data_IF_133774308909
#
_entry.id   IF_133774308909
#
_cell.length_a   1.000
_cell.length_b   1.000
_cell.length_c   1.000
_cell.angle_alpha   90.00
_cell.angle_beta   90.00
_cell.angle_gamma   90.00
#
_symmetry.space_group_name_H-M   'P 1'
#
loop_
_entity.id
_entity.type
_entity.pdbx_description
1 polymer ?
#
# COMPACT_ATOMS: atom_id res chain seq x y z
N UNK A 1 21.43 1.34 -18.68
CA UNK A 1 20.38 1.65 -17.22
C UNK A 1 19.39 0.16 -18.38
N UNK A 2 19.31 -1.04 -17.51
CA UNK A 2 18.64 -2.15 -17.40
C UNK A 2 16.87 -1.79 -17.30
N UNK A 3 16.47 -1.21 -18.65
CA UNK A 3 14.90 -0.79 -18.89
C UNK A 3 14.15 -2.13 -18.69
N UNK A 4 13.73 -2.32 -17.71
CA UNK A 4 12.82 -3.20 -17.35
C UNK A 4 11.70 -3.45 -18.19
N UNK A 5 11.00 -4.38 -18.94
CA UNK A 5 10.14 -4.55 -19.72
C UNK A 5 8.44 -4.32 -18.38
N UNK A 6 9.05 -4.64 -17.35
CA UNK A 6 7.96 -4.26 -16.20
C UNK A 6 8.11 -3.23 -15.55
N UNK A 7 8.68 -1.90 -16.10
CA UNK A 7 8.12 -0.18 -16.12
C UNK A 7 7.49 0.39 -17.10
N UNK A 8 7.61 -0.66 -18.62
CA UNK A 8 6.99 0.28 -19.38
C UNK A 8 5.40 0.04 -20.02
N UNK A 9 4.96 -1.32 -19.95
CA UNK A 9 4.20 -1.80 -20.00
C UNK A 9 3.19 -2.34 -19.08
N UNK A 10 2.71 -1.24 -18.11
CA UNK A 10 1.70 -1.83 -17.25
C UNK A 10 -0.08 -1.66 -17.85
N UNK A 11 -0.01 -2.12 -19.00
CA UNK A 11 -1.68 -1.95 -19.55
C UNK A 11 -2.41 -2.92 -18.55
N UNK A 12 -2.13 -3.94 -17.38
CA UNK A 12 -3.13 -4.18 -16.52
C UNK A 12 -2.36 -4.66 -15.61
N UNK A 13 -1.94 -3.66 -14.37
CA UNK A 13 -2.03 -3.69 -13.21
C UNK A 13 -2.07 -4.81 -12.42
N UNK A 14 -3.40 -5.77 -12.43
CA UNK A 14 -3.39 -6.72 -11.86
C UNK A 14 -2.69 -8.12 -11.99
N UNK A 15 -2.15 -8.23 -13.52
CA UNK A 15 -1.60 -9.67 -14.31
C UNK A 15 -0.16 -9.45 -13.35
N UNK A 16 0.56 -8.01 -13.54
CA UNK A 16 2.21 -7.69 -13.24
C UNK A 16 2.21 -7.44 -11.72
N UNK A 17 1.35 -6.87 -10.64
CA UNK A 17 1.56 -6.05 -10.02
C UNK A 17 1.02 -7.20 -8.70
N UNK A 18 0.33 -7.97 -8.81
CA UNK A 18 0.19 -8.28 -7.70
C UNK A 18 0.58 -9.76 -7.58
N UNK A 19 1.48 -10.27 -8.22
CA UNK A 19 2.63 -11.58 -7.84
C UNK A 19 3.72 -11.07 -7.07
N UNK A 20 3.76 -9.16 -7.58
CA UNK A 20 5.02 -8.35 -7.25
C UNK A 20 4.97 -8.24 -5.86
N UNK A 21 3.54 -7.72 -5.63
CA UNK A 21 3.14 -7.28 -4.02
C UNK A 21 4.11 -8.05 -3.52
N UNK A 22 3.80 -9.57 -2.96
CA UNK A 22 4.57 -10.35 -2.15
C UNK A 22 5.84 -10.66 -2.00
N UNK A 23 6.54 -10.72 -3.07
CA UNK A 23 7.69 -10.63 -2.93
C UNK A 23 8.27 -9.03 -2.34
N UNK A 24 7.64 -7.62 -3.49
CA UNK A 24 8.50 -6.32 -2.92
C UNK A 24 7.80 -5.95 -1.15
N UNK A 25 6.55 -6.42 -0.97
CA UNK A 25 6.32 -5.81 0.58
C UNK A 25 6.83 -6.79 1.65
N UNK A 26 7.41 -7.96 1.19
CA UNK A 26 7.63 -9.32 1.86
C UNK A 26 9.48 -8.99 2.47
N UNK A 27 9.98 -8.85 1.60
CA UNK A 27 11.16 -7.86 1.44
C UNK A 27 11.49 -6.58 2.55
N UNK A 28 10.42 -5.57 2.37
CA UNK A 28 10.23 -4.47 3.10
C UNK A 28 10.24 -4.64 4.76
N UNK A 29 8.73 -5.91 4.18
CA UNK A 29 9.22 -6.33 5.94
C UNK A 29 10.22 -6.58 6.59
N UNK A 30 10.94 -7.91 5.49
CA UNK A 30 12.07 -8.70 6.07
C UNK A 30 13.53 -7.38 6.25
N UNK A 31 13.32 -6.82 5.57
CA UNK A 31 14.42 -5.67 5.46
C UNK A 31 14.29 -4.59 7.25
N UNK A 32 12.88 -4.27 7.09
CA UNK A 32 12.39 -3.35 8.38
C UNK A 32 12.17 -4.09 9.58
N UNK A 33 12.76 -5.70 9.73
CA UNK A 33 12.94 -6.16 11.24
C UNK A 33 14.38 -5.96 11.35
N UNK A 34 15.00 -6.76 9.97
CA UNK A 34 15.90 -6.97 9.96
C UNK A 34 17.05 -5.98 10.53
N UNK A 35 16.97 -4.63 9.83
CA UNK A 35 17.17 -3.02 10.03
C UNK A 35 16.68 -2.92 11.42
N UNK A 36 16.02 -2.97 12.57
CA UNK A 36 15.31 -3.01 13.56
C UNK A 36 15.84 -1.22 13.94
N UNK A 37 17.13 -2.04 14.73
CA UNK A 37 18.07 -0.39 15.08
C UNK A 37 17.78 0.69 14.23
N UNK A 38 17.98 0.90 13.01
CA UNK A 38 18.10 1.70 12.19
C UNK A 38 16.70 2.31 11.92
N UNK A 39 15.89 1.73 11.91
CA UNK A 39 14.51 1.91 11.35
C UNK A 39 13.73 2.31 11.87
N UNK A 40 14.18 1.91 14.14
CA UNK A 40 14.16 2.98 15.07
C UNK A 40 14.26 4.38 15.40
N UNK A 41 15.45 4.53 14.11
CA UNK A 41 16.00 6.03 14.72
C UNK A 41 15.16 7.23 13.48
N UNK A 42 14.78 8.01 14.01
CA UNK A 42 13.85 8.77 13.82
C UNK A 42 15.23 10.09 12.88
N UNK A 43 15.10 9.92 11.85
CA UNK A 43 15.69 10.72 10.65
C UNK A 43 14.85 11.55 9.54
N UNK A 44 15.27 12.89 9.94
CA UNK A 44 14.81 14.22 9.43
C UNK A 44 14.81 14.06 8.08
N UNK A 45 14.26 14.34 7.54
CA UNK A 45 13.60 14.53 5.67
C UNK A 45 15.07 14.97 4.97
N UNK A 46 16.19 14.69 4.30
CA UNK A 46 17.08 15.32 3.76
C UNK A 46 17.33 15.53 1.91
N UNK A 47 17.70 16.50 1.61
CA UNK A 47 17.87 16.63 0.56
C UNK A 47 18.87 15.90 0.10
N UNK A 48 18.85 14.75 -0.96
CA UNK A 48 19.95 14.36 -1.48
C UNK A 48 20.63 14.25 -2.80
N UNK A 49 21.80 14.63 -2.94
CA UNK A 49 22.26 15.00 -4.00
C UNK A 49 21.85 14.09 -5.63
N UNK A 50 21.24 14.50 -6.24
CA UNK A 50 20.45 13.54 -7.88
C UNK A 50 21.60 13.42 -8.60
N UNK A 51 22.38 11.91 -8.60
CA UNK A 51 23.62 11.36 -9.85
C UNK A 51 22.86 10.89 -10.51
N UNK A 52 23.02 11.89 -11.71
CA UNK A 52 22.45 11.26 -13.05
C UNK A 52 22.19 12.10 -13.45
N UNK A 53 21.21 12.19 -15.19
CA UNK A 53 20.30 13.06 -15.79
C UNK A 53 18.98 12.75 -15.65
N UNK A 54 18.48 14.43 -15.47
CA UNK A 54 17.19 14.44 -15.02
C UNK A 54 16.30 14.21 -16.32
N UNK A 55 15.93 13.10 -16.49
CA UNK A 55 14.65 12.62 -17.60
C UNK A 55 13.75 12.83 -17.11
N UNK A 56 12.71 14.10 -17.39
CA UNK A 56 11.31 14.33 -17.80
C UNK A 56 10.77 13.36 -18.61
N UNK A 57 10.93 12.42 -18.08
CA UNK A 57 9.88 11.51 -18.81
C UNK A 57 8.05 11.32 -18.42
N UNK A 58 7.46 11.42 -19.22
CA UNK A 58 5.80 11.69 -18.88
C UNK A 58 5.28 10.28 -18.30
N UNK A 59 4.59 10.29 -17.19
CA UNK A 59 4.19 8.33 -16.79
C UNK A 59 3.02 8.20 -18.56
N UNK A 60 3.66 7.10 -19.32
CA UNK A 60 2.21 6.54 -19.61
C UNK A 60 1.19 6.53 -19.14
N UNK A 61 0.16 6.69 -19.92
CA UNK A 61 -1.43 6.43 -19.49
C UNK A 61 -1.40 4.94 -18.71
N UNK A 62 -2.49 5.12 -17.66
CA UNK A 62 -2.22 3.83 -16.99
C UNK A 62 -4.10 2.99 -17.03
N UNK A 63 -4.36 1.88 -17.77
CA UNK A 63 -5.66 1.89 -17.90
C UNK A 63 -5.76 0.84 -16.95
N UNK A 64 -6.51 1.41 -15.83
CA UNK A 64 -7.07 0.40 -14.64
C UNK A 64 -8.05 0.18 -14.63
N UNK A 65 -8.74 -1.31 -13.84
CA UNK A 65 -10.24 -1.45 -14.07
C UNK A 65 -10.51 -1.07 -12.45
N UNK A 66 -10.67 -0.11 -11.95
CA UNK A 66 -10.98 0.43 -10.42
C UNK A 66 -12.29 -0.42 -10.11
N UNK A 67 -13.76 -0.40 -10.39
CA UNK A 67 -14.17 -1.01 -10.35
C UNK A 67 -14.21 -2.88 -9.45
N UNK A 68 -12.94 -3.17 -10.35
CA UNK A 68 -12.46 -4.52 -10.59
C UNK A 68 -11.89 -5.01 -9.16
N UNK A 69 -10.87 -3.97 -9.44
CA UNK A 69 -10.21 -3.73 -7.41
C UNK A 69 -11.08 -3.51 -6.60
N UNK A 70 -12.01 -2.75 -6.76
CA UNK A 70 -12.90 -2.90 -5.57
C UNK A 70 -13.78 -4.38 -5.16
N UNK A 71 -13.64 -4.87 -6.79
CA UNK A 71 -14.97 -5.85 -6.39
C UNK A 71 -13.92 -7.16 -5.51
N UNK A 72 -12.27 -6.68 -5.66
CA UNK A 72 -11.94 -8.18 -5.52
C UNK A 72 -10.88 -7.66 -3.96
N UNK A 73 -11.25 -6.67 -3.57
CA UNK A 73 -10.82 -6.05 -2.63
C UNK A 73 -11.99 -6.49 -1.34
N UNK A 74 -13.69 -6.06 -1.55
CA UNK A 74 -14.88 -6.61 -1.52
C UNK A 74 -15.04 -7.95 -0.88
N UNK A 75 -14.43 -9.00 -1.91
CA UNK A 75 -14.67 -10.07 -1.89
C UNK A 75 -13.39 -10.70 -1.42
N UNK A 76 -12.18 -10.38 -1.58
CA UNK A 76 -10.81 -10.76 -0.31
C UNK A 76 -11.28 -10.65 1.09
N UNK A 77 -12.23 -9.18 1.56
CA UNK A 77 -12.19 -8.87 2.82
C UNK A 77 -13.37 -9.95 3.34
N UNK A 78 -14.41 -10.24 2.69
CA UNK A 78 -15.47 -10.96 3.33
C UNK A 78 -15.06 -12.59 3.07
N UNK A 79 -13.95 -12.83 2.40
CA UNK A 79 -13.88 -14.13 2.28
C UNK A 79 -12.57 -14.77 3.30
N UNK A 80 -11.51 -13.41 3.38
CA UNK A 80 -10.03 -13.78 4.28
C UNK A 80 -10.15 -12.79 5.30
N UNK A 81 -10.24 -11.91 5.03
CA UNK A 81 -9.70 -10.56 5.81
C UNK A 81 -10.70 -10.20 7.12
N UNK A 82 -11.97 -10.68 7.26
CA UNK A 82 -12.44 -10.60 7.95
C UNK A 82 -12.98 -12.01 8.81
N UNK A 83 -12.75 -12.95 8.56
CA UNK A 83 -12.92 -14.87 8.97
C UNK A 83 -11.21 -14.67 9.74
N UNK A 84 -10.42 -13.97 9.05
CA UNK A 84 -8.61 -14.16 9.67
C UNK A 84 -8.01 -12.86 10.20
N UNK A 85 -8.77 -12.15 10.71
CA UNK A 85 -8.65 -10.74 11.04
C UNK A 85 -7.19 -10.95 12.30
N UNK A 86 -6.37 -11.88 12.33
CA UNK A 86 -5.45 -12.11 14.13
C UNK A 86 -5.04 -11.03 14.61
N UNK A 87 -4.34 -9.87 13.10
CA UNK A 87 -3.30 -9.25 13.73
C UNK A 87 -4.19 -8.01 13.63
N UNK A 88 -5.42 -7.66 12.60
CA UNK A 88 -5.97 -6.06 12.42
C UNK A 88 -7.03 -5.98 14.39
N UNK A 89 -6.71 -5.26 14.56
CA UNK A 89 -7.11 -4.22 15.58
C UNK A 89 -9.19 -4.01 15.47
N UNK A 90 -9.98 -4.17 16.43
CA UNK A 90 -11.13 -4.47 16.34
C UNK A 90 -11.87 -3.09 15.24
N UNK A 91 -11.28 -1.83 16.18
CA UNK A 91 -11.36 -0.43 15.15
C UNK A 91 -11.00 -0.54 13.40
N UNK A 92 -10.02 -1.01 12.89
CA UNK A 92 -9.64 -1.21 11.69
C UNK A 92 -10.75 -2.50 11.05
N UNK A 93 -11.12 -3.15 11.59
CA UNK A 93 -12.34 -4.24 11.17
C UNK A 93 -13.42 -3.30 10.96
N UNK A 94 -13.70 -3.02 12.41
CA UNK A 94 -14.88 -1.62 11.92
C UNK A 94 -14.82 -0.74 10.90
N UNK A 95 -13.89 -0.13 10.29
CA UNK A 95 -13.70 0.93 9.26
C UNK A 95 -13.89 0.08 7.95
N UNK A 96 -13.08 -1.22 7.86
CA UNK A 96 -12.83 -1.47 6.65
C UNK A 96 -14.13 -2.59 6.65
N UNK A 97 -15.42 -2.93 7.42
CA UNK A 97 -16.65 -3.25 7.32
C UNK A 97 -17.66 -2.30 6.60
N UNK A 98 -17.46 -1.32 6.94
CA UNK A 98 -18.15 0.31 6.48
C UNK A 98 -17.61 0.15 4.94
N UNK A 99 -16.60 0.66 4.47
CA UNK A 99 -15.88 0.65 3.08
C UNK A 99 -16.10 -0.54 2.17
N UNK A 100 -16.23 -1.92 2.98
CA UNK A 100 -16.58 -3.05 2.47
C UNK A 100 -18.28 -2.84 1.60
N UNK A 101 -18.90 -2.05 2.52
CA UNK A 101 -20.39 -2.26 2.08
C UNK A 101 -20.77 -0.65 1.40
N UNK A 102 -19.64 -0.16 0.66
CA UNK A 102 -19.80 0.86 -0.23
C UNK A 102 -20.56 0.40 -1.66
N UNK A 103 -21.85 1.37 -1.62
CA UNK A 103 -22.58 0.76 -3.27
C UNK A 103 -22.17 1.51 -4.32
N UNK A 104 -21.50 2.79 -3.99
CA UNK A 104 -21.29 3.54 -5.31
C UNK A 104 -19.72 3.89 -5.34
N UNK A 105 -19.12 3.71 -7.03
CA UNK A 105 -17.58 3.61 -7.38
C UNK A 105 -17.22 4.78 -6.55
N UNK A 106 -17.77 5.90 -7.33
CA UNK A 106 -17.28 7.29 -7.30
C UNK A 106 -16.71 7.09 -5.59
N UNK A 107 -17.58 6.84 -4.94
CA UNK A 107 -17.49 7.23 -2.88
C UNK A 107 -16.70 6.33 -2.74
N UNK A 108 -15.88 5.63 -3.28
CA UNK A 108 -15.31 4.67 -2.93
C UNK A 108 -14.12 5.43 -1.84
N UNK A 109 -13.82 5.18 -0.55
CA UNK A 109 -12.95 5.93 -0.41
C UNK A 109 -12.05 5.20 0.72
N UNK A 110 -10.96 4.79 0.63
CA UNK A 110 -9.95 3.25 1.38
C UNK A 110 -8.75 4.69 1.99
N UNK A 111 -9.10 5.08 3.34
CA UNK A 111 -8.55 6.07 3.95
C UNK A 111 -6.85 5.76 3.99
N UNK A 112 -5.90 6.64 3.64
CA UNK A 112 -4.42 6.14 3.63
C UNK A 112 -3.89 5.94 5.23
N UNK A 113 -4.62 6.71 6.56
CA UNK A 113 -4.58 6.29 7.64
C UNK A 113 -4.80 4.74 7.79
N UNK A 114 -5.82 4.41 7.42
CA UNK A 114 -6.47 3.21 7.83
C UNK A 114 -5.01 2.34 7.12
N UNK A 115 -4.86 2.37 6.03
CA UNK A 115 -3.42 1.46 5.25
C UNK A 115 -2.58 1.57 6.21
N UNK A 116 -1.67 2.57 6.13
CA UNK A 116 -0.64 2.70 7.11
C UNK A 116 -0.64 2.22 8.23
N UNK A 117 -1.52 2.26 9.24
CA UNK A 117 -2.11 1.47 10.18
C UNK A 117 -2.15 -0.28 10.53
N UNK A 118 -2.96 -0.44 9.31
CA UNK A 118 -2.68 -1.91 8.78
C UNK A 118 -1.64 -2.61 8.61
N UNK A 119 -0.66 -1.86 7.50
CA UNK A 119 0.59 -2.03 7.60
C UNK A 119 1.32 -2.12 8.60
N UNK A 120 1.22 -1.45 9.80
CA UNK A 120 1.98 -1.31 10.85
C UNK A 120 1.69 -2.52 11.96
N UNK A 121 0.33 -2.61 11.97
CA UNK A 121 0.03 -3.99 12.41
C UNK A 121 0.43 -5.11 12.03
N UNK A 122 0.35 -5.48 10.41
CA UNK A 122 1.12 -6.29 9.90
C UNK A 122 2.61 -6.36 10.28
N UNK A 123 3.36 -5.94 10.44
CA UNK A 123 4.66 -5.44 10.62
C UNK A 123 4.97 -6.11 12.09
N UNK A 124 4.46 -5.83 13.17
CA UNK A 124 3.93 -5.66 14.51
C UNK A 124 4.18 -7.27 14.60
N UNK A 125 2.64 -7.70 13.82
CA UNK A 125 2.90 -9.27 14.25
C UNK A 125 3.75 -10.21 13.76
N UNK A 126 3.77 -9.95 12.16
CA UNK A 126 5.22 -10.49 11.57
C UNK A 126 6.79 -10.74 12.13
N UNK A 127 6.95 -9.82 13.00
CA UNK A 127 8.24 -9.83 13.72
C UNK A 127 8.12 -10.84 14.90
N UNK A 128 6.97 -10.99 15.47
CA UNK A 128 6.68 -12.10 16.57
C UNK A 128 6.68 -13.20 15.62
N UNK A 129 5.88 -13.34 14.89
CA UNK A 129 5.11 -14.67 14.38
C UNK A 129 6.00 -14.67 12.62
N UNK A 130 6.91 -14.91 12.91
CA UNK A 130 7.86 -14.89 11.31
C UNK A 130 6.82 -16.39 10.39
N UNK A 131 6.44 -17.24 10.89
CA UNK A 131 6.28 -18.32 10.19
C UNK A 131 4.90 -18.00 9.51
N UNK A 132 4.43 -17.09 9.78
CA UNK A 132 2.83 -16.15 9.52
C UNK A 132 3.06 -15.36 8.61
N UNK A 133 4.20 -15.42 7.87
CA UNK A 133 4.67 -14.00 6.27
C UNK A 133 3.68 -14.23 5.52
N UNK A 134 3.25 -15.16 4.97
CA UNK A 134 2.19 -15.40 4.01
C UNK A 134 1.53 -15.30 4.45
N UNK A 135 0.62 -15.22 5.22
CA UNK A 135 -0.96 -14.99 5.49
C UNK A 135 -1.23 -13.19 6.06
N UNK A 136 0.26 -12.62 6.28
CA UNK A 136 0.38 -11.30 6.79
C UNK A 136 0.22 -10.71 5.07
N UNK A 137 0.79 -11.50 4.29
CA UNK A 137 1.20 -10.49 3.34
C UNK A 137 -0.30 -10.48 2.21
N UNK A 138 -0.95 -11.72 2.36
CA UNK A 138 -1.97 -11.97 1.82
C UNK A 138 -3.10 -11.13 2.30
N UNK A 139 -3.37 -10.79 3.31
CA UNK A 139 -4.60 -9.78 4.28
C UNK A 139 -3.67 -8.32 3.82
N UNK A 140 -2.41 -7.86 3.65
CA UNK A 140 -2.26 -7.03 3.15
C UNK A 140 -2.21 -6.08 2.07
N UNK A 141 -2.19 -7.52 0.77
CA UNK A 141 -2.14 -7.89 -0.78
C UNK A 141 -3.68 -7.25 -0.91
N UNK A 142 -4.87 -7.53 0.16
CA UNK A 142 -6.31 -7.54 -0.20
C UNK A 142 -6.44 -6.05 0.37
N UNK A 143 -5.67 -5.59 1.37
CA UNK A 143 -6.31 -4.04 1.75
C UNK A 143 -5.71 -3.19 0.85
N UNK A 144 -4.42 -3.59 0.23
CA UNK A 144 -3.51 -2.74 -1.00
C UNK A 144 -4.63 -2.73 -2.22
N UNK A 145 -5.27 -3.55 -2.82
CA UNK A 145 -6.29 -3.60 -3.60
C UNK A 145 -7.38 -2.85 -3.78
N UNK A 146 -7.37 -2.66 -2.46
CA UNK A 146 -8.84 -1.51 -2.02
C UNK A 146 -7.88 -0.07 -2.04
N UNK A 147 -6.84 0.27 -0.96
CA UNK A 147 -6.50 1.25 -0.86
C UNK A 147 -6.00 2.07 -2.62
N UNK A 148 -5.43 1.03 -3.61
CA UNK A 148 -4.91 1.10 -5.28
C UNK A 148 -5.99 1.96 -5.18
N UNK A 149 -7.26 1.31 -6.07
CA UNK A 149 -8.22 1.57 -6.02
C UNK A 149 -9.10 2.82 -5.28
N UNK A 150 -8.73 2.95 -4.39
CA UNK A 150 -9.25 4.84 -3.39
C UNK A 150 -8.17 5.91 -3.94
N UNK A 151 -7.13 5.32 -4.20
CA UNK A 151 -6.15 6.42 -5.02
C UNK A 151 -6.19 6.52 -6.37
N UNK A 152 -6.45 5.36 -7.15
CA UNK A 152 -6.71 5.89 -8.72
C UNK A 152 -8.21 6.83 -8.30
N UNK A 153 -9.20 6.44 -7.92
CA UNK A 153 -10.28 7.69 -8.24
C UNK A 153 -9.92 8.88 -7.40
N UNK A 154 -9.24 8.96 -6.31
CA UNK A 154 -8.85 10.58 -5.55
C UNK A 154 -8.01 11.30 -6.94
N UNK A 155 -7.08 10.34 -7.27
CA UNK A 155 -6.09 11.02 -8.66
C UNK A 155 -6.57 11.08 -9.83
N UNK A 156 -7.60 10.88 -10.33
CA UNK A 156 -8.15 10.33 -12.36
C UNK A 156 -8.31 11.46 -13.14
N UNK A 157 -8.52 13.34 -12.30
CA UNK A 157 -8.71 14.06 -12.38
C UNK A 157 -7.07 14.68 -12.00
N UNK A 158 -6.62 14.79 -11.43
CA UNK A 158 -5.12 15.53 -10.96
C UNK A 158 -3.82 15.57 -12.00
N UNK A 159 -3.46 16.28 -11.91
CA UNK A 159 -1.91 16.76 -13.02
C UNK A 159 -0.70 15.73 -12.43
N UNK A 160 0.08 15.79 -12.88
CA UNK A 160 1.25 15.12 -12.25
C UNK A 160 1.95 15.81 -10.79
N UNK A 161 2.02 16.94 -11.12
CA UNK A 161 2.33 17.74 -9.37
C UNK A 161 1.31 17.25 -8.61
N UNK A 162 0.23 17.06 -8.78
CA UNK A 162 -0.95 17.46 -7.65
C UNK A 162 -1.11 15.98 -7.67
N UNK A 163 -1.34 15.08 -8.33
CA UNK A 163 -0.57 13.30 -7.81
C UNK A 163 0.39 13.70 -6.92
N UNK A 164 1.52 13.62 -7.43
CA UNK A 164 2.70 13.92 -6.82
C UNK A 164 2.69 14.09 -5.44
N UNK A 165 1.83 15.33 -4.76
CA UNK A 165 1.23 16.31 -3.91
C UNK A 165 0.52 14.71 -2.95
N UNK A 166 0.10 14.13 -3.39
CA UNK A 166 -1.08 13.07 -3.02
C UNK A 166 0.10 12.17 -2.43
N UNK A 167 0.85 11.64 -3.31
CA UNK A 167 1.71 10.52 -2.81
C UNK A 167 2.68 11.18 -1.76
N UNK A 168 3.04 12.18 -1.81
CA UNK A 168 3.73 13.02 -0.23
C UNK A 168 2.77 12.71 0.85
N UNK A 169 1.90 13.42 0.88
CA UNK A 169 0.58 12.90 1.95
C UNK A 169 0.79 11.76 2.33
N UNK A 170 0.68 10.72 1.14
CA UNK A 170 0.71 9.23 1.90
C UNK A 170 2.42 8.63 2.79
N UNK A 171 3.07 9.30 2.23
CA UNK A 171 4.44 9.66 3.12
C UNK A 171 4.64 9.75 4.72
N UNK A 172 3.82 10.53 4.68
CA UNK A 172 3.68 11.36 5.79
C UNK A 172 2.90 10.81 6.78
N UNK A 173 1.54 9.91 6.64
CA UNK A 173 1.03 9.15 7.35
C UNK A 173 2.00 7.80 7.89
N UNK A 174 2.45 7.03 6.79
CA UNK A 174 3.45 6.02 7.27
C UNK A 174 4.33 6.15 7.92
N UNK A 175 5.26 7.80 8.30
CA UNK A 175 6.09 8.61 9.14
C UNK A 175 5.64 8.65 10.82
N UNK A 176 4.56 9.01 10.67
CA UNK A 176 3.35 8.85 11.87
C UNK A 176 3.78 7.61 12.42
N UNK A 177 3.39 7.03 11.62
CA UNK A 177 3.00 5.28 12.53
C UNK A 177 4.11 4.98 12.62
N UNK A 178 5.40 4.99 11.81
CA UNK A 178 6.15 4.46 11.83
C UNK A 178 7.09 5.10 13.39
N UNK A 179 6.91 6.07 13.33
CA UNK A 179 7.37 6.90 14.95
C UNK A 179 6.31 6.18 16.22
N UNK A 180 4.83 5.36 15.92
CA UNK A 180 4.12 5.66 16.65
C UNK A 180 4.61 4.36 17.43
N UNK A 181 5.01 3.55 16.55
CA UNK A 181 5.58 1.81 16.86
C UNK A 181 6.54 1.88 17.55
N UNK A 182 7.85 2.68 17.31
CA UNK A 182 9.13 2.55 17.85
C UNK A 182 9.35 3.63 19.07
N UNK A 183 8.45 4.28 19.44
CA UNK A 183 7.98 4.86 20.96
C UNK A 183 7.60 4.00 21.98
#
# INVERSE_FOLDING_TARGET
IKSHESTKDYKDPKKLLIPMFNQVVGSILDLTIFYKDFSKKMIKDKTVERIGIEEVETPKEVVMDISGYINDFKTGYEKIVKPENFFLPVEIISSLDKISKSAVEKDFVFPVDLWAKSVFCGLSYYEQKRDRKEDVLEILRILWQGRLASFAIETKDLDMEQSEEVIQQQVEAFKEYKEKMWQ
#
